data_IF_102662172428
#
_entry.id   IF_102662172428
#
_cell.length_a   1.000
_cell.length_b   1.000
_cell.length_c   1.000
_cell.angle_alpha   90.00
_cell.angle_beta   90.00
_cell.angle_gamma   90.00
#
_symmetry.space_group_name_H-M   'P 1'
#
loop_
_entity.id
_entity.type
_entity.pdbx_description
1 polymer ?
#
# COMPACT_ATOMS: atom_id res chain seq x y z
N UNK A 1 -1.42 16.88 41.87
CA UNK A 1 -0.85 16.62 41.03
C UNK A 1 -0.89 15.29 40.22
N UNK A 2 -1.25 15.16 39.31
CA UNK A 2 -1.40 13.58 38.96
C UNK A 2 -0.59 13.22 37.84
N UNK A 3 0.65 12.40 38.03
CA UNK A 3 1.68 12.67 36.74
C UNK A 3 1.09 11.58 36.04
N UNK A 4 0.14 11.58 34.70
CA UNK A 4 -0.48 10.67 33.74
C UNK A 4 0.64 10.10 33.40
N UNK A 5 1.83 9.14 33.34
CA UNK A 5 2.60 8.35 32.37
C UNK A 5 1.25 7.38 31.19
N UNK A 6 1.27 8.08 30.04
CA UNK A 6 0.91 7.10 28.98
C UNK A 6 2.30 6.46 28.81
N UNK A 7 2.16 5.56 28.57
CA UNK A 7 3.07 4.78 28.24
C UNK A 7 2.23 4.00 26.38
N UNK A 8 2.02 5.00 25.51
CA UNK A 8 1.28 4.30 24.10
C UNK A 8 2.54 3.93 23.50
N UNK A 9 2.48 2.59 23.04
CA UNK A 9 3.08 1.69 22.40
C UNK A 9 2.18 1.58 21.54
N UNK A 10 2.30 1.87 20.12
CA UNK A 10 2.02 1.94 18.61
C UNK A 10 2.53 1.09 18.13
N UNK A 11 2.05 -0.60 18.10
CA UNK A 11 2.12 -1.38 17.20
C UNK A 11 1.73 -1.25 15.55
N UNK A 12 2.97 -1.29 14.94
CA UNK A 12 2.67 -1.16 13.53
C UNK A 12 2.14 -2.36 12.79
N UNK A 13 1.22 -2.90 12.47
CA UNK A 13 0.67 -4.02 11.61
C UNK A 13 1.53 -4.85 10.46
N UNK A 14 1.94 -3.60 9.51
CA UNK A 14 2.39 -3.88 8.48
C UNK A 14 4.14 -4.17 8.62
N UNK A 15 4.65 -5.43 8.67
CA UNK A 15 5.84 -5.83 8.19
C UNK A 15 6.37 -7.07 9.14
N UNK A 16 5.48 -6.94 10.18
CA UNK A 16 5.83 -8.52 11.69
C UNK A 16 5.59 -9.42 11.57
N UNK A 17 4.25 -10.04 11.03
CA UNK A 17 3.72 -10.65 11.17
C UNK A 17 3.73 -11.98 9.75
N UNK A 18 3.32 -10.84 8.72
CA UNK A 18 3.46 -11.49 7.24
C UNK A 18 4.15 -10.85 6.55
N UNK A 19 4.85 -11.57 5.59
CA UNK A 19 6.14 -10.80 4.58
C UNK A 19 4.66 -10.08 3.29
N UNK A 20 3.83 -8.88 3.86
CA UNK A 20 3.28 -8.05 3.28
C UNK A 20 3.94 -7.42 2.71
N UNK A 21 5.25 -6.85 2.28
CA UNK A 21 5.82 -6.42 1.15
C UNK A 21 5.85 -6.86 0.02
N UNK A 22 5.88 -8.05 0.00
CA UNK A 22 5.58 -9.06 -1.04
C UNK A 22 4.35 -8.89 -1.81
N UNK A 23 3.49 -8.99 -1.01
CA UNK A 23 1.89 -8.62 -1.40
C UNK A 23 1.93 -7.58 -1.96
N UNK A 24 2.06 -6.39 -1.09
CA UNK A 24 1.94 -5.27 -0.88
C UNK A 24 2.17 -4.91 -2.67
N UNK A 25 3.86 -5.29 -2.75
CA UNK A 25 4.18 -5.48 -4.24
C UNK A 25 3.53 -6.19 -5.23
N UNK A 26 2.94 -7.21 -5.39
CA UNK A 26 2.12 -7.44 -5.95
C UNK A 26 0.66 -7.35 -6.07
N UNK A 27 0.22 -6.70 -5.39
CA UNK A 27 -1.45 -6.32 -5.60
C UNK A 27 -1.22 -4.51 -6.21
N UNK A 28 -0.09 -3.80 -6.19
CA UNK A 28 0.27 -2.78 -6.89
C UNK A 28 0.72 -3.05 -8.48
N UNK A 29 1.67 -4.13 -8.80
CA UNK A 29 1.71 -4.46 -10.03
C UNK A 29 0.57 -5.08 -10.72
N UNK A 30 -0.39 -5.77 -9.83
CA UNK A 30 -1.62 -6.18 -10.55
C UNK A 30 -2.49 -5.37 -10.97
N UNK A 31 -3.00 -4.35 -10.23
CA UNK A 31 -3.58 -2.88 -10.26
C UNK A 31 -3.27 -2.29 -11.11
N UNK A 32 -1.47 -1.94 -11.46
CA UNK A 32 -1.41 -1.24 -12.79
C UNK A 32 -1.65 -1.83 -13.41
N UNK A 33 -1.25 -3.31 -13.93
CA UNK A 33 -1.98 -4.14 -15.34
C UNK A 33 -3.33 -4.17 -15.31
N UNK A 34 -4.05 -4.14 -14.44
CA UNK A 34 -5.45 -4.44 -15.20
C UNK A 34 -6.15 -2.99 -15.23
N UNK A 35 -5.59 -1.74 -15.08
CA UNK A 35 -5.56 -0.84 -15.36
C UNK A 35 -5.03 0.00 -16.49
N UNK A 36 -4.23 -0.97 -16.91
CA UNK A 36 -3.21 -0.72 -18.42
C UNK A 36 -2.14 0.69 -18.21
N UNK A 37 -1.76 0.47 -17.12
CA UNK A 37 -0.73 1.51 -16.53
C UNK A 37 0.48 1.40 -16.64
N UNK A 38 1.20 1.48 -17.95
CA UNK A 38 2.74 0.94 -17.59
C UNK A 38 3.38 1.76 -16.53
N UNK A 39 4.49 0.89 -15.27
CA UNK A 39 4.93 1.41 -14.23
C UNK A 39 6.32 0.75 -14.80
N UNK A 40 7.41 1.77 -14.06
CA UNK A 40 8.97 1.09 -14.64
C UNK A 40 9.22 0.58 -12.98
N UNK A 41 9.88 -0.95 -12.98
CA UNK A 41 10.37 -1.55 -12.31
C UNK A 41 11.44 -1.01 -11.58
N UNK A 42 10.48 -0.94 -9.78
CA UNK A 42 10.96 -0.28 -8.63
C UNK A 42 10.50 1.12 -8.67
N UNK A 43 9.39 1.08 -9.06
CA UNK A 43 8.59 2.40 -8.82
C UNK A 43 7.62 2.17 -7.02
N UNK A 44 7.22 0.89 -7.08
CA UNK A 44 6.73 -0.03 -5.91
C UNK A 44 8.02 0.60 -4.94
N UNK A 45 9.14 -0.20 -5.12
CA UNK A 45 10.27 -0.18 -4.14
C UNK A 45 10.49 1.22 -3.82
N UNK A 46 10.19 2.42 -4.23
CA UNK A 46 10.85 3.79 -4.23
C UNK A 46 9.41 3.87 -3.24
N UNK A 47 8.41 3.62 -3.22
CA UNK A 47 7.58 4.08 -2.26
C UNK A 47 7.58 3.46 -0.71
N UNK A 48 8.94 2.16 -0.99
CA UNK A 48 8.70 1.97 0.68
C UNK A 48 9.50 2.71 1.65
N UNK A 49 8.70 3.16 2.74
CA UNK A 49 9.11 4.43 3.46
C UNK A 49 8.54 5.91 3.30
N UNK A 50 8.34 5.77 2.09
CA UNK A 50 7.69 6.88 1.62
C UNK A 50 6.02 7.51 2.48
N UNK A 51 5.92 8.91 2.89
CA UNK A 51 4.43 8.90 3.50
C UNK A 51 3.22 8.82 2.32
N UNK A 52 2.38 8.25 2.92
CA UNK A 52 1.15 7.86 2.05
C UNK A 52 0.40 8.93 1.25
N UNK A 53 0.84 10.51 1.64
CA UNK A 53 0.99 11.39 0.74
C UNK A 53 1.55 11.22 -0.40
N UNK A 54 2.93 11.25 -0.57
CA UNK A 54 3.72 11.53 -1.58
C UNK A 54 3.86 9.82 -2.27
N UNK A 55 3.15 8.68 -1.79
CA UNK A 55 3.25 7.76 -2.58
C UNK A 55 1.65 8.36 -3.41
N UNK A 56 0.49 8.99 -2.84
CA UNK A 56 -0.69 9.77 -3.21
C UNK A 56 -0.67 10.50 -4.51
N UNK A 57 0.45 11.59 -4.20
CA UNK A 57 1.00 12.50 -5.36
C UNK A 57 1.78 12.05 -6.13
N UNK A 58 2.60 10.92 -6.48
CA UNK A 58 3.49 10.17 -7.51
C UNK A 58 2.71 9.41 -7.96
N UNK A 59 1.08 8.66 -7.24
CA UNK A 59 0.30 7.73 -8.26
C UNK A 59 -0.47 8.90 -9.05
N UNK A 60 -1.17 9.62 -8.57
CA UNK A 60 -1.71 10.99 -9.02
C UNK A 60 -0.97 11.14 -10.67
N UNK A 61 0.56 11.41 -10.30
CA UNK A 61 0.97 11.96 -11.75
C UNK A 61 1.41 10.82 -12.77
N UNK A 62 1.42 9.28 -12.30
CA UNK A 62 1.21 8.38 -12.87
C UNK A 62 -0.66 8.36 -13.51
N UNK A 63 -1.21 8.38 -13.21
CA UNK A 63 -2.46 8.08 -13.27
C UNK A 63 -3.11 9.78 -14.12
N UNK A 64 -2.67 10.82 -13.76
CA UNK A 64 -3.26 12.01 -14.53
C UNK A 64 -4.73 12.60 -14.19
N UNK A 65 -4.98 11.50 -13.06
CA UNK A 65 -5.89 12.58 -12.39
C UNK A 65 -6.18 11.59 -11.20
N UNK A 66 -6.41 12.45 -9.77
CA UNK A 66 -6.99 12.25 -8.48
C UNK A 66 -7.92 11.02 -8.22
N UNK A 67 -8.77 11.39 -9.38
CA UNK A 67 -9.97 10.36 -9.28
C UNK A 67 -9.45 9.48 -9.42
N UNK A 68 -8.93 8.34 -10.72
CA UNK A 68 -8.16 7.58 -11.19
C UNK A 68 -7.40 7.38 -10.20
N UNK A 69 -6.43 8.00 -9.79
CA UNK A 69 -5.55 7.54 -8.29
C UNK A 69 -6.53 6.83 -7.37
N UNK A 70 -7.08 7.60 -6.87
CA UNK A 70 -8.25 7.11 -5.63
C UNK A 70 -8.82 5.59 -6.16
N UNK A 71 -9.45 5.33 -7.29
CA UNK A 71 -9.68 4.53 -8.45
C UNK A 71 -8.69 3.27 -7.91
N UNK A 72 -7.80 3.71 -8.40
CA UNK A 72 -6.49 2.59 -8.34
C UNK A 72 -6.16 2.18 -6.92
N UNK A 73 -5.87 3.38 -5.96
CA UNK A 73 -6.11 3.09 -4.88
C UNK A 73 -6.80 2.07 -3.82
N UNK A 74 -8.30 2.56 -3.96
CA UNK A 74 -9.13 1.31 -3.60
C UNK A 74 -9.48 -0.39 -4.03
N UNK A 75 -9.09 -0.06 -5.82
CA UNK A 75 -9.26 -1.52 -6.52
C UNK A 75 -8.16 -2.42 -5.23
N UNK A 76 -6.80 -1.34 -4.80
CA UNK A 76 -5.23 -2.31 -4.85
C UNK A 76 -5.12 -2.83 -3.38
N UNK A 77 -6.08 -1.66 -2.73
CA UNK A 77 -6.58 -2.34 -1.19
C UNK A 77 -7.23 -3.73 -1.21
N UNK A 78 -8.34 -3.72 -1.85
CA UNK A 78 -9.36 -5.00 -2.51
C UNK A 78 -8.59 -5.94 -2.70
N UNK A 79 -7.42 -5.76 -3.74
CA UNK A 79 -6.26 -6.99 -4.17
C UNK A 79 -5.56 -7.59 -3.15
N UNK A 80 -4.82 -6.44 -2.15
CA UNK A 80 -4.40 -6.37 -1.38
C UNK A 80 -4.97 -7.64 -0.13
N UNK A 81 -6.19 -7.27 0.21
CA UNK A 81 -6.82 -7.98 1.22
C UNK A 81 -7.18 -9.45 0.66
N UNK A 82 -7.77 -9.61 -0.36
CA UNK A 82 -8.12 -10.66 -1.24
C UNK A 82 -6.94 -11.66 -0.97
N UNK A 83 -5.11 -11.11 -1.28
CA UNK A 83 -4.15 -12.40 -1.60
C UNK A 83 -3.70 -12.49 -0.28
N UNK A 84 -4.05 -11.51 0.86
CA UNK A 84 -3.64 -11.81 2.27
C UNK A 84 -4.38 -12.58 2.46
N UNK A 85 -5.45 -12.64 2.33
CA UNK A 85 -6.58 -14.03 2.97
C UNK A 85 -6.30 -15.42 2.34
N UNK A 86 -5.92 -15.55 0.75
CA UNK A 86 -5.17 -16.29 0.49
C UNK A 86 -4.34 -17.27 0.67
N UNK A 87 -2.95 -16.14 1.51
CA UNK A 87 -1.96 -16.27 1.47
C UNK A 87 -2.06 -17.43 3.12
N UNK A 88 -3.09 -16.81 3.96
CA UNK A 88 -3.71 -16.93 5.18
C UNK A 88 -4.32 -18.43 5.43
N UNK A 89 -5.16 -18.90 4.22
CA UNK A 89 -6.11 -20.25 4.11
C UNK A 89 -5.75 -21.26 3.35
N UNK A 90 -4.10 -20.90 2.84
CA UNK A 90 -3.14 -21.94 3.15
C UNK A 90 -1.95 -21.95 4.18
#
# INVERSE_FOLDING_TARGET
MSIIHKNCIIFDMDGLLVNSEIVYHDAWHQSFNDFDIEVPDGLVTSWIGQSARNVHDSLVAICGSDEKAKEVRSYRETLFLDLLLKIMSN
#
